data_IF_370827861708
#
_entry.id   IF_370827861708
#
_cell.length_a   1.000
_cell.length_b   1.000
_cell.length_c   1.000
_cell.angle_alpha   90.00
_cell.angle_beta   90.00
_cell.angle_gamma   90.00
#
_symmetry.space_group_name_H-M   'P 1'
#
loop_
_entity.id
_entity.type
_entity.pdbx_description
1 polymer ?
#
# COMPACT_ATOMS: atom_id res chain seq x y z
N UNK A 1 21.58 -19.57 0.34
CA UNK A 1 21.13 -18.50 0.45
C UNK A 1 21.28 -18.03 -0.99
N UNK A 2 22.01 -17.96 -2.17
CA UNK A 2 21.60 -16.73 -3.44
C UNK A 2 20.24 -17.47 -3.90
N UNK A 3 19.83 -17.85 -4.18
CA UNK A 3 18.30 -18.01 -4.12
C UNK A 3 17.11 -16.84 -3.75
N UNK A 4 17.35 -16.89 -2.40
CA UNK A 4 16.82 -16.77 -1.43
C UNK A 4 16.86 -15.03 -1.56
N UNK A 5 18.00 -14.29 -1.62
CA UNK A 5 18.64 -13.46 -2.14
C UNK A 5 18.04 -12.61 -2.87
N UNK A 6 18.60 -13.56 -4.16
CA UNK A 6 17.48 -13.01 -5.31
C UNK A 6 15.85 -13.35 -5.26
N UNK A 7 15.12 -13.74 -5.10
CA UNK A 7 14.14 -13.40 -4.96
C UNK A 7 13.46 -12.93 -3.83
N UNK A 8 14.31 -12.51 -3.08
CA UNK A 8 13.78 -10.57 -1.90
C UNK A 8 14.26 -9.78 -3.09
N UNK A 9 15.36 -9.60 -3.64
CA UNK A 9 15.62 -8.39 -4.45
C UNK A 9 14.51 -8.57 -5.53
N UNK A 10 14.07 -9.22 -6.30
CA UNK A 10 12.84 -9.41 -7.05
C UNK A 10 11.73 -9.10 -6.71
N UNK A 11 11.56 -9.40 -5.31
CA UNK A 11 10.05 -8.43 -4.53
C UNK A 11 10.25 -7.32 -4.38
N UNK A 12 11.59 -6.60 -4.31
CA UNK A 12 11.72 -5.12 -3.83
C UNK A 12 11.38 -4.67 -5.30
N UNK A 13 12.27 -5.43 -6.24
CA UNK A 13 11.70 -4.40 -7.71
C UNK A 13 10.61 -4.90 -7.74
N UNK A 14 9.62 -5.51 -7.54
CA UNK A 14 8.53 -5.86 -7.97
C UNK A 14 6.99 -4.36 -7.12
N UNK A 15 7.67 -4.76 -6.03
CA UNK A 15 6.64 -3.83 -4.91
C UNK A 15 7.14 -2.53 -5.95
N UNK A 16 7.41 -1.78 -5.68
CA UNK A 16 7.62 0.01 -6.74
C UNK A 16 8.19 0.38 -5.44
N UNK A 17 8.72 0.24 -4.55
CA UNK A 17 9.00 1.41 -3.19
C UNK A 17 9.62 2.68 -4.04
N UNK A 18 9.35 3.97 -3.27
CA UNK A 18 9.91 4.88 -3.26
C UNK A 18 11.71 5.15 -2.84
N UNK A 19 12.22 4.44 -2.52
CA UNK A 19 13.77 4.37 -1.87
C UNK A 19 13.96 3.49 -0.81
N UNK A 20 14.58 3.55 0.04
CA UNK A 20 14.45 2.47 1.34
C UNK A 20 14.34 3.44 2.39
N UNK A 21 13.00 3.33 2.66
CA UNK A 21 12.09 3.97 3.71
C UNK A 21 11.93 2.39 4.67
N UNK A 22 12.71 2.91 5.80
CA UNK A 22 12.80 1.84 7.22
C UNK A 22 12.20 2.52 8.13
N UNK A 23 11.73 1.53 9.58
CA UNK A 23 11.34 1.95 10.48
C UNK A 23 12.49 2.36 11.92
N UNK A 24 13.58 1.95 11.09
CA UNK A 24 15.02 1.88 11.99
C UNK A 24 15.08 3.71 11.24
N UNK A 25 15.12 3.73 10.26
CA UNK A 25 14.99 5.34 9.75
C UNK A 25 14.05 6.40 10.06
N UNK A 26 12.84 6.05 10.73
CA UNK A 26 12.13 6.55 10.77
C UNK A 26 12.00 7.60 12.72
N UNK A 27 11.91 8.52 12.71
CA UNK A 27 12.44 9.77 13.63
C UNK A 27 10.96 9.46 14.17
N UNK A 28 10.18 8.49 15.22
CA UNK A 28 9.17 8.98 16.33
C UNK A 28 9.36 9.99 16.89
N UNK A 29 10.44 10.67 17.07
CA UNK A 29 10.19 12.14 17.95
C UNK A 29 9.44 13.35 17.50
N UNK A 30 9.69 13.35 15.95
CA UNK A 30 9.49 14.11 14.52
C UNK A 30 7.58 14.56 15.11
N UNK A 31 6.80 13.13 15.51
CA UNK A 31 5.26 13.62 15.63
C UNK A 31 4.79 12.71 16.78
N UNK A 32 4.80 13.46 18.52
CA UNK A 32 4.40 12.43 19.23
C UNK A 32 2.94 12.01 19.26
N UNK A 33 2.44 12.40 18.16
CA UNK A 33 0.74 11.95 18.18
C UNK A 33 0.84 10.24 17.33
N UNK A 34 2.17 10.24 17.07
CA UNK A 34 2.46 8.69 16.08
C UNK A 34 1.97 7.48 17.47
N UNK A 35 1.24 6.53 17.01
CA UNK A 35 1.46 5.41 17.88
C UNK A 35 2.34 4.52 17.80
N UNK A 36 3.57 4.68 18.53
CA UNK A 36 4.56 3.54 17.95
C UNK A 36 4.41 2.25 18.55
N UNK A 37 3.05 2.04 19.55
CA UNK A 37 2.99 0.65 20.10
C UNK A 37 2.24 0.11 18.58
N UNK A 38 1.26 0.88 18.40
CA UNK A 38 0.38 -0.13 16.94
C UNK A 38 1.43 -0.13 15.79
N UNK A 39 2.24 0.77 15.63
CA UNK A 39 2.98 0.18 14.30
C UNK A 39 4.32 -0.72 14.66
N UNK A 40 4.67 -0.86 15.93
CA UNK A 40 5.50 -1.88 16.33
C UNK A 40 4.36 -3.26 16.13
N UNK A 41 3.31 -2.90 16.39
CA UNK A 41 2.55 -4.32 16.57
C UNK A 41 2.14 -4.80 14.47
N UNK A 42 1.95 -3.64 14.08
CA UNK A 42 2.14 -4.25 12.57
C UNK A 42 3.16 -4.22 11.97
N UNK A 43 4.40 -3.74 12.59
CA UNK A 43 5.71 -4.14 11.72
C UNK A 43 5.90 -6.31 12.07
N UNK A 44 5.00 -6.91 12.70
CA UNK A 44 5.12 -8.07 13.21
C UNK A 44 4.37 -9.12 11.53
N UNK A 45 3.79 -7.95 10.96
CA UNK A 45 3.00 -8.21 9.59
C UNK A 45 2.14 -9.55 9.55
N UNK A 46 1.72 -9.50 11.32
CA UNK A 46 0.76 -10.09 11.79
C UNK A 46 -0.58 -10.04 10.70
N UNK A 47 -1.00 -8.69 10.46
CA UNK A 47 -2.38 -8.28 10.09
C UNK A 47 -1.89 -8.63 8.65
N UNK A 48 -1.26 -8.89 7.81
CA UNK A 48 -1.40 -10.18 6.60
C UNK A 48 -2.12 -10.83 6.10
N UNK A 49 -1.45 -12.01 7.20
CA UNK A 49 -1.91 -12.98 7.80
C UNK A 49 -3.53 -13.00 7.99
N UNK A 50 -3.85 -12.17 8.64
CA UNK A 50 -5.42 -11.96 9.16
C UNK A 50 -5.94 -10.94 8.28
N UNK A 51 -5.12 -10.67 7.03
CA UNK A 51 -5.81 -9.94 5.82
C UNK A 51 -7.03 -8.79 6.44
N UNK A 52 -6.17 -8.20 7.22
CA UNK A 52 -6.91 -6.88 7.89
C UNK A 52 -6.42 -5.47 6.81
N UNK A 53 -6.91 -4.53 6.63
CA UNK A 53 -6.78 -3.05 6.29
C UNK A 53 -6.68 -2.27 7.06
N UNK A 54 -5.63 -1.31 6.43
CA UNK A 54 -5.29 -0.53 7.59
C UNK A 54 -5.22 0.68 6.58
N UNK A 55 -5.69 1.96 7.46
CA UNK A 55 -5.97 3.21 6.68
C UNK A 55 -4.63 4.08 8.05
N UNK A 56 -4.15 4.82 6.93
CA UNK A 56 -3.13 5.54 8.02
C UNK A 56 -3.11 6.97 7.35
N UNK A 57 -4.35 7.92 8.45
CA UNK A 57 -4.88 9.22 7.91
C UNK A 57 -3.91 10.25 8.70
N UNK A 58 -3.87 11.31 8.33
CA UNK A 58 -2.97 12.52 8.79
C UNK A 58 -2.98 13.63 8.25
N UNK A 59 -1.94 14.57 8.46
CA UNK A 59 -2.06 15.72 8.24
C UNK A 59 -1.06 15.66 7.05
N UNK A 60 -0.58 16.52 5.85
CA UNK A 60 1.06 16.24 5.08
C UNK A 60 2.03 16.49 6.11
N UNK A 61 3.21 15.84 5.76
CA UNK A 61 4.20 16.19 6.36
C UNK A 61 4.28 15.06 7.84
N UNK A 62 3.28 14.33 8.33
CA UNK A 62 3.30 13.30 9.55
C UNK A 62 4.17 12.40 9.39
N UNK A 63 4.64 11.64 8.15
CA UNK A 63 5.38 10.15 8.03
C UNK A 63 4.47 9.66 7.33
N UNK A 64 3.18 9.39 6.96
CA UNK A 64 2.53 8.08 6.94
C UNK A 64 3.28 7.54 5.53
N UNK A 65 3.58 7.91 4.54
CA UNK A 65 4.28 7.39 3.72
C UNK A 65 5.45 6.70 3.91
N UNK A 66 6.49 7.22 5.02
CA UNK A 66 7.01 6.68 5.24
C UNK A 66 7.04 5.16 6.11
N UNK A 67 5.99 5.64 6.96
CA UNK A 67 5.34 4.46 7.43
C UNK A 67 4.69 3.12 6.66
N UNK A 68 4.33 3.29 5.89
CA UNK A 68 3.50 2.61 5.09
C UNK A 68 4.34 1.66 4.10
N UNK A 69 5.76 2.15 3.65
CA UNK A 69 6.87 2.13 2.66
C UNK A 69 7.69 0.69 3.76
N UNK A 70 8.11 1.28 5.24
CA UNK A 70 8.63 0.53 6.32
C UNK A 70 7.88 -0.67 6.15
N UNK A 71 6.73 -0.75 6.60
CA UNK A 71 6.11 -1.81 6.66
C UNK A 71 5.81 -2.61 5.20
N UNK A 72 6.16 -2.17 4.21
CA UNK A 72 6.46 -3.11 2.65
C UNK A 72 7.52 -3.76 2.70
N UNK A 73 8.31 -3.17 3.31
CA UNK A 73 9.58 -3.74 3.38
C UNK A 73 9.90 -4.49 3.93
N UNK A 74 9.09 -4.58 5.54
CA UNK A 74 9.27 -5.50 6.41
C UNK A 74 8.33 -6.62 5.76
N UNK A 75 7.09 -6.59 5.10
CA UNK A 75 6.37 -7.90 4.33
C UNK A 75 7.42 -8.39 3.39
N UNK A 76 8.13 -7.57 2.54
CA UNK A 76 9.18 -8.28 1.37
C UNK A 76 10.29 -9.27 2.49
N UNK A 77 10.50 -8.53 3.46
CA UNK A 77 11.75 -9.51 4.16
C UNK A 77 11.46 -10.53 4.72
N UNK A 78 9.95 -10.88 5.25
CA UNK A 78 8.83 -12.15 5.48
C UNK A 78 8.49 -12.81 4.42
N UNK A 79 9.01 -12.85 3.33
CA UNK A 79 8.88 -13.44 2.27
C UNK A 79 7.00 -13.14 1.25
N UNK A 80 6.61 -11.90 1.75
CA UNK A 80 5.39 -11.68 0.96
C UNK A 80 5.18 -11.00 -0.47
N UNK A 81 4.81 -11.14 -1.13
CA UNK A 81 5.01 -9.90 -2.15
C UNK A 81 3.88 -8.72 -1.96
N UNK A 82 4.40 -7.73 -2.45
CA UNK A 82 3.83 -6.30 -1.89
C UNK A 82 3.90 -5.61 -3.03
N UNK A 83 2.74 -4.99 -2.79
CA UNK A 83 2.76 -4.25 -4.50
C UNK A 83 2.57 -2.58 -4.00
N UNK A 84 3.15 -1.20 -4.24
CA UNK A 84 3.63 -0.03 -3.41
C UNK A 84 3.17 0.57 -4.73
N UNK A 85 2.14 1.48 -4.81
CA UNK A 85 1.54 2.49 -5.58
C UNK A 85 0.33 3.80 -4.89
N UNK A 86 0.63 4.46 -6.31
CA UNK A 86 -0.59 6.03 -5.57
C UNK A 86 -1.78 5.76 -6.08
N UNK A 87 -2.91 6.13 -5.64
CA UNK A 87 -4.20 6.44 -6.69
C UNK A 87 -4.19 6.44 -7.65
N UNK A 88 -3.17 7.90 -7.86
CA UNK A 88 -3.00 8.44 -9.38
C UNK A 88 -2.94 7.65 -10.53
N UNK A 89 -1.70 6.34 -9.87
CA UNK A 89 -0.61 6.08 -11.14
C UNK A 89 -1.42 4.37 -10.66
N UNK A 90 -2.00 4.03 -9.68
CA UNK A 90 -3.17 2.55 -10.11
C UNK A 90 -4.18 3.02 -10.75
N UNK A 91 -4.73 4.05 -10.85
CA UNK A 91 -6.38 4.01 -11.74
C UNK A 91 -5.62 4.63 -12.85
N UNK A 92 -4.04 4.84 -13.41
CA UNK A 92 -3.65 4.94 -14.47
C UNK A 92 -2.76 3.89 -15.14
N UNK A 93 -2.75 3.19 -14.40
CA UNK A 93 -2.37 1.16 -14.96
C UNK A 93 -3.45 1.33 -15.94
N UNK A 94 -4.75 1.03 -15.10
CA UNK A 94 -5.73 0.00 -15.18
C UNK A 94 -6.43 1.06 -16.28
N UNK A 95 -6.09 2.64 -16.51
CA UNK A 95 -6.77 2.77 -17.77
C UNK A 95 -6.11 2.83 -18.84
N UNK A 96 -4.81 2.20 -18.70
CA UNK A 96 -3.96 2.38 -19.89
C UNK A 96 -3.72 0.69 -20.11
N UNK A 97 -4.36 0.04 -19.40
CA UNK A 97 -4.43 -1.43 -19.57
C UNK A 97 -6.23 -1.71 -20.39
N UNK A 98 -6.72 -0.95 -20.23
CA UNK A 98 -8.30 -0.62 -20.88
C UNK A 98 -8.15 -0.30 -22.36
N UNK A 99 -6.67 0.19 -22.83
CA UNK A 99 -6.75 0.30 -24.34
C UNK A 99 -5.54 -0.44 -25.02
N UNK A 100 -5.19 -1.39 -24.03
CA UNK A 100 -4.16 -2.32 -24.76
C UNK A 100 -5.17 -4.07 -24.46
N UNK A 101 -6.15 -3.45 -23.92
CA UNK A 101 -6.79 -5.10 -23.93
C UNK A 101 -6.39 -5.92 -22.81
N UNK A 102 -5.97 -5.42 -22.22
CA UNK A 102 -5.19 -6.38 -20.74
C UNK A 102 -5.60 -6.00 -19.30
N UNK A 103 -6.91 -5.17 -19.23
CA UNK A 103 -7.32 -4.61 -17.70
C UNK A 103 -7.76 -5.40 -16.93
N UNK A 104 -7.87 -7.16 -17.34
CA UNK A 104 -8.42 -7.72 -16.33
C UNK A 104 -7.05 -8.45 -15.66
N UNK A 105 -6.13 -8.69 -16.54
CA UNK A 105 -4.56 -9.50 -16.07
C UNK A 105 -4.58 -8.20 -15.24
N UNK A 106 -4.34 -7.08 -15.08
CA UNK A 106 -3.85 -5.68 -14.94
C UNK A 106 -4.32 -5.76 -13.24
N UNK A 107 -6.05 -5.66 -13.36
CA UNK A 107 -6.77 -5.37 -12.26
C UNK A 107 -6.27 -6.91 -11.39
N UNK A 108 -6.33 -8.18 -11.68
CA UNK A 108 -6.44 -9.47 -10.93
C UNK A 108 -4.89 -9.35 -10.18
N UNK A 109 -3.81 -8.55 -10.79
CA UNK A 109 -2.47 -8.86 -10.49
C UNK A 109 -2.67 -7.49 -8.78
N UNK A 110 -3.41 -6.80 -8.84
CA UNK A 110 -3.89 -5.73 -7.83
C UNK A 110 -4.64 -6.69 -6.86
N UNK A 111 -5.69 -7.39 -7.58
CA UNK A 111 -6.21 -7.85 -6.19
C UNK A 111 -5.70 -8.99 -5.86
N UNK A 112 -4.88 -9.90 -6.48
CA UNK A 112 -4.33 -10.99 -5.62
C UNK A 112 -2.72 -10.76 -4.98
N UNK A 113 -2.26 -9.41 -4.55
CA UNK A 113 -0.69 -9.02 -3.61
C UNK A 113 -1.23 -9.31 -2.50
N UNK A 114 -1.02 -9.95 -2.01
CA UNK A 114 -1.14 -10.12 -0.23
C UNK A 114 -1.02 -9.15 0.15
N UNK A 115 -0.03 -7.73 0.21
CA UNK A 115 -0.42 -6.40 0.30
C UNK A 115 -0.19 -5.60 -0.66
N UNK A 116 -1.12 -4.51 -0.58
CA UNK A 116 -1.35 -3.53 -1.59
C UNK A 116 -1.05 -2.18 -0.92
N UNK A 117 -0.20 -1.56 -1.13
CA UNK A 117 -0.06 -0.52 0.09
C UNK A 117 -0.63 1.19 -1.64
N UNK A 118 -1.80 1.50 -0.93
CA UNK A 118 -2.26 3.12 -1.99
C UNK A 118 -1.73 4.48 -1.26
N UNK A 119 -1.05 4.65 -1.65
CA UNK A 119 -0.41 5.90 -0.86
C UNK A 119 -1.16 7.28 -1.59
N UNK A 120 -1.20 8.39 -0.81
CA UNK A 120 -1.92 9.67 -1.26
C UNK A 120 -3.08 9.50 -1.40
N UNK A 121 -4.03 8.53 -1.37
CA UNK A 121 -5.26 8.36 -1.21
C UNK A 121 -6.55 9.20 -1.25
N UNK A 122 -6.80 10.01 -2.16
CA UNK A 122 -8.11 11.33 -1.89
C UNK A 122 -6.70 12.50 -2.24
N UNK A 123 -5.63 12.86 -2.36
CA UNK A 123 -4.96 13.50 -3.19
C UNK A 123 -5.94 14.40 -4.45
N UNK A 124 -6.35 13.67 -4.87
CA UNK A 124 -7.45 14.23 -6.51
C UNK A 124 -8.45 13.31 -6.64
N UNK A 125 -10.02 14.32 -6.75
CA UNK A 125 -11.05 12.89 -6.37
C UNK A 125 -10.87 12.52 -8.14
N UNK A 126 -11.62 11.42 -8.15
CA UNK A 126 -11.93 10.30 -8.74
C UNK A 126 -13.37 10.63 -9.81
N UNK A 127 -13.57 10.46 -10.48
CA UNK A 127 -14.43 10.58 -11.66
C UNK A 127 -14.39 9.36 -12.33
N UNK A 128 -15.76 8.99 -12.96
CA UNK A 128 -16.13 7.89 -13.65
C UNK A 128 -14.97 7.59 -14.86
N UNK A 129 -15.06 6.61 -15.21
CA UNK A 129 -14.95 4.75 -14.51
C UNK A 129 -13.80 4.82 -13.19
N UNK A 130 -12.67 5.86 -13.23
CA UNK A 130 -12.28 5.42 -11.71
C UNK A 130 -12.41 5.05 -10.95
N UNK A 131 -13.70 5.75 -10.07
CA UNK A 131 -14.35 5.54 -8.64
C UNK A 131 -14.68 4.47 -8.71
N UNK A 132 -15.49 3.40 -9.69
CA UNK A 132 -15.61 2.31 -9.71
C UNK A 132 -14.58 1.54 -9.87
N UNK A 133 -14.02 1.36 -10.58
CA UNK A 133 -12.70 0.53 -10.56
C UNK A 133 -12.02 0.60 -9.33
N UNK A 134 -11.87 1.73 -8.69
CA UNK A 134 -11.04 1.55 -7.56
C UNK A 134 -12.28 0.65 -6.35
N UNK A 135 -13.01 1.11 -6.18
CA UNK A 135 -14.73 0.55 -5.50
C UNK A 135 -14.15 -0.67 -5.62
N UNK A 136 -14.34 -1.40 -6.85
CA UNK A 136 -14.40 -2.82 -7.27
C UNK A 136 -12.76 -3.70 -6.86
N UNK A 137 -11.94 -2.70 -6.75
CA UNK A 137 -10.95 -3.03 -6.45
C UNK A 137 -11.15 -3.65 -4.91
N UNK A 138 -11.22 -2.38 -3.84
CA UNK A 138 -11.19 -2.88 -2.67
C UNK A 138 -11.86 -3.73 -2.47
N UNK A 139 -12.93 -3.52 -2.69
CA UNK A 139 -13.78 -4.71 -2.69
C UNK A 139 -13.83 -6.07 -2.89
N UNK A 140 -12.97 -6.47 -3.78
CA UNK A 140 -12.82 -7.93 -4.52
C UNK A 140 -11.16 -8.41 -2.98
N UNK A 141 -10.62 -7.14 -2.43
CA UNK A 141 -9.47 -7.42 -1.95
C UNK A 141 -10.46 -7.64 -0.05
N UNK A 142 -11.24 -7.20 0.03
CA UNK A 142 -12.00 -6.95 1.85
C UNK A 142 -12.10 -8.44 1.28
N UNK A 143 -11.51 -8.81 3.09
CA UNK A 143 -11.00 -10.00 3.58
C UNK A 143 -10.38 -10.87 3.12
N UNK A 144 -9.85 -10.68 1.99
CA UNK A 144 -8.78 -11.98 1.22
C UNK A 144 -7.43 -11.47 1.17
N UNK A 145 -7.55 -9.95 1.61
CA UNK A 145 -5.94 -9.40 1.72
C UNK A 145 -5.70 -8.49 1.89
N UNK A 146 -4.74 -8.20 2.69
CA UNK A 146 -4.62 -6.90 3.71
C UNK A 146 -3.87 -5.65 2.52
N UNK A 147 -4.78 -4.59 3.02
CA UNK A 147 -4.44 -3.14 2.07
C UNK A 147 -4.60 -2.05 3.00
N UNK A 148 -2.93 -1.08 3.03
CA UNK A 148 -2.48 -0.05 3.25
C UNK A 148 -2.91 1.02 2.37
N UNK A 149 -4.05 1.73 3.30
CA UNK A 149 -3.78 3.11 2.43
C UNK A 149 -3.54 4.02 3.08
N UNK A 150 -2.89 5.05 2.79
CA UNK A 150 -2.29 6.80 3.29
C UNK A 150 -3.14 7.51 2.73
N UNK A 151 -3.42 8.53 3.55
CA UNK A 151 -4.26 10.07 3.10
C UNK A 151 -4.35 10.89 3.72
N UNK A 152 -4.17 12.41 3.09
CA UNK A 152 -4.13 13.12 3.61
C UNK A 152 -5.51 13.70 4.29
N UNK A 153 -6.35 13.29 4.06
CA UNK A 153 -7.95 13.34 4.59
C UNK A 153 -7.97 12.94 5.76
N UNK A 154 -8.99 13.84 6.81
CA UNK A 154 -9.72 13.54 8.08
C UNK A 154 -11.09 12.47 7.68
N UNK A 155 -11.11 11.82 9.02
CA UNK A 155 -11.76 11.08 8.78
C UNK A 155 -13.30 11.77 8.17
N UNK A 156 -13.58 13.28 8.65
CA UNK A 156 -14.85 14.06 8.58
C UNK A 156 -14.94 14.01 6.72
N UNK A 157 -13.80 14.12 6.24
CA UNK A 157 -13.95 14.45 4.87
C UNK A 157 -14.17 13.43 4.09
N UNK A 158 -14.72 11.68 4.79
CA UNK A 158 -14.35 11.02 4.29
C UNK A 158 -16.27 10.53 4.13
N UNK A 159 -16.81 11.03 4.35
CA UNK A 159 -18.13 11.12 4.63
C UNK A 159 -18.86 10.95 2.79
#
# INVERSE_FOLDING_TARGET
MRREHKKFNLRVRRAGFRGEKTLEGFDFSFNPNINQALIQDLATCRFIEEKVSVLIAGPCGTGKSHIAQALGHLAVRQGYDVLFTTQTRLLGHLHAARATGTFERRFQAFVKAPLLIVDDFGLKPMAPPHDEDFHDLIGERYERAATIVTSNLDFSEWG
#
